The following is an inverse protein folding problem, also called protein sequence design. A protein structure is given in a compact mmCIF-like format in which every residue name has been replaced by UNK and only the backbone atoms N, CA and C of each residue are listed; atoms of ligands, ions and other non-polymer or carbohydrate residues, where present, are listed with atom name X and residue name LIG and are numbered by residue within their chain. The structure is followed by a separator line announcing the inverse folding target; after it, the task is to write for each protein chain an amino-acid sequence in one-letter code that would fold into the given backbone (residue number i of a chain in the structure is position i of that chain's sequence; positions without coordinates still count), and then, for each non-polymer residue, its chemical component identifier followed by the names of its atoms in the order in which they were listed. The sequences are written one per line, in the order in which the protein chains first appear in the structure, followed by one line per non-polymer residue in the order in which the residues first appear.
data_IF_326930227469
#
_entry.id   IF_326930227469
#
_cell.length_a   1.000
_cell.length_b   1.000
_cell.length_c   1.000
_cell.angle_alpha   90.00
_cell.angle_beta   90.00
_cell.angle_gamma   90.00
#
_symmetry.space_group_name_H-M   'P 1'
#
loop_
_entity.id
_entity.type
_entity.pdbx_description
1 polymer ?
#
# COMPACT_ATOMS: atom_id res chain seq x y z
N UNK A 1 -2.78 2.73 22.48
CA UNK A 1 -2.65 3.24 21.91
C UNK A 1 -2.86 3.08 20.11
N UNK A 2 -4.05 2.90 19.19
CA UNK A 2 -4.40 2.12 18.01
C UNK A 2 -3.65 2.36 16.94
N UNK A 3 -3.63 1.54 15.91
CA UNK A 3 -3.17 2.31 14.76
C UNK A 3 -3.71 3.54 13.94
N UNK A 4 -4.93 3.82 14.35
CA UNK A 4 -5.72 4.87 13.90
C UNK A 4 -5.20 6.32 14.92
N UNK A 5 -4.94 6.43 16.21
CA UNK A 5 -4.48 6.97 16.93
C UNK A 5 -2.98 7.33 16.05
N UNK A 6 -2.08 6.48 15.42
CA UNK A 6 -1.23 6.70 15.19
C UNK A 6 -0.83 7.62 13.71
N UNK A 7 -1.70 7.17 13.08
CA UNK A 7 -2.69 7.73 11.55
C UNK A 7 -2.96 9.01 12.16
N UNK A 8 -3.48 9.45 12.95
CA UNK A 8 -3.65 10.82 13.19
C UNK A 8 -2.76 11.49 13.87
N UNK A 9 -1.27 10.82 14.66
CA UNK A 9 -0.05 11.78 15.14
C UNK A 9 0.47 11.58 13.67
N UNK A 10 0.43 10.88 12.43
CA UNK A 10 0.52 11.59 11.05
C UNK A 10 0.49 12.55 10.82
N UNK A 11 -0.93 12.72 10.83
CA UNK A 11 -1.79 13.70 9.91
C UNK A 11 -1.30 15.11 11.01
N UNK A 12 -0.85 15.32 12.37
CA UNK A 12 -1.09 16.24 12.89
C UNK A 12 0.56 16.93 12.84
N UNK A 13 1.59 15.67 12.72
CA UNK A 13 2.61 16.14 12.83
C UNK A 13 2.91 16.63 11.05
N UNK A 14 2.45 16.20 9.99
CA UNK A 14 2.55 16.50 8.71
C UNK A 14 1.93 18.41 8.67
N UNK A 15 0.24 18.66 9.39
CA UNK A 15 -0.10 19.66 9.60
C UNK A 15 0.87 21.03 10.40
N UNK A 16 1.50 20.11 11.18
CA UNK A 16 2.93 21.04 11.72
C UNK A 16 3.66 21.80 10.67
N UNK A 17 4.07 20.89 9.55
CA UNK A 17 5.47 20.75 8.90
C UNK A 17 6.96 19.96 9.52
N UNK A 18 6.22 19.11 10.74
CA UNK A 18 7.60 18.73 11.19
C UNK A 18 7.91 17.73 10.73
N UNK A 19 8.21 17.35 9.23
CA UNK A 19 9.11 16.42 9.02
C UNK A 19 9.62 14.91 9.90
N UNK A 20 10.28 15.68 11.23
CA UNK A 20 11.11 14.79 11.72
C UNK A 20 9.61 13.80 12.81
N UNK A 21 8.85 14.89 13.35
CA UNK A 21 7.50 14.14 14.10
C UNK A 21 6.79 13.45 12.98
N UNK A 22 6.44 13.76 11.73
CA UNK A 22 6.39 12.87 10.51
C UNK A 22 6.20 12.01 10.56
N UNK A 23 8.02 11.33 10.54
CA UNK A 23 9.07 10.08 10.12
C UNK A 23 9.11 9.35 11.82
N UNK A 24 9.12 10.30 13.17
CA UNK A 24 8.99 9.30 14.35
C UNK A 24 7.34 8.95 14.19
N UNK A 25 6.31 9.16 14.21
CA UNK A 25 4.83 8.72 13.82
C UNK A 25 5.00 7.43 12.99
N UNK A 26 5.64 7.72 11.56
CA UNK A 26 5.27 6.77 10.77
C UNK A 26 6.16 4.96 11.35
N UNK A 27 7.28 5.48 11.90
CA UNK A 27 7.94 4.49 12.67
C UNK A 27 7.27 3.83 13.47
N UNK A 28 6.89 4.61 14.97
CA UNK A 28 5.95 4.01 15.59
C UNK A 28 4.98 3.32 15.08
N UNK A 29 4.09 3.89 13.61
CA UNK A 29 3.11 2.59 13.09
C UNK A 29 3.68 1.59 12.51
N UNK A 30 4.80 1.42 12.20
CA UNK A 30 5.68 -0.23 11.93
C UNK A 30 5.54 -0.40 12.69
N UNK A 31 6.18 -0.13 14.08
CA UNK A 31 6.58 -0.99 15.17
C UNK A 31 5.28 -1.38 15.92
N UNK A 32 4.05 -1.08 15.42
CA UNK A 32 3.00 -1.45 15.85
C UNK A 32 2.05 -2.21 15.50
N UNK A 33 2.43 -2.86 14.37
CA UNK A 33 1.90 -4.06 13.48
C UNK A 33 2.26 -5.00 14.39
N UNK A 34 3.46 -5.75 14.78
CA UNK A 34 3.25 -6.94 16.07
C UNK A 34 2.21 -6.43 16.85
N UNK A 35 1.62 -5.84 17.06
CA UNK A 35 0.07 -5.62 18.17
C UNK A 35 -0.82 -5.54 17.51
N UNK A 36 -1.00 -5.57 16.69
CA UNK A 36 -2.30 -5.38 16.00
C UNK A 36 -3.31 -6.10 16.02
N UNK A 37 -4.44 -5.61 16.81
CA UNK A 37 -5.50 -6.60 16.78
C UNK A 37 -6.50 -6.32 15.02
N UNK A 38 -7.86 -7.52 15.01
CA UNK A 38 -8.29 -7.15 14.36
C UNK A 38 -8.99 -6.25 13.72
N UNK A 39 -9.40 -5.24 15.12
CA UNK A 39 -9.68 -3.79 14.39
C UNK A 39 -8.78 -3.08 13.56
N UNK A 40 -7.51 -3.34 14.16
CA UNK A 40 -6.68 -2.59 13.54
C UNK A 40 -6.28 -2.90 12.16
N UNK A 41 -6.16 -4.33 11.92
CA UNK A 41 -6.10 -4.54 10.63
C UNK A 41 -7.23 -4.27 9.58
N UNK A 42 -8.85 -4.59 10.45
CA UNK A 42 -9.63 -4.12 9.41
C UNK A 42 -9.66 -2.58 9.10
N UNK A 43 -9.20 -1.59 9.88
CA UNK A 43 -8.95 -0.35 9.46
C UNK A 43 -8.04 -0.18 8.04
N UNK A 44 -6.75 -0.92 8.61
CA UNK A 44 -5.93 -0.90 6.83
C UNK A 44 -6.70 -1.23 6.15
N UNK A 45 -7.29 -2.05 6.09
CA UNK A 45 -7.95 -2.81 4.74
C UNK A 45 -8.82 -2.07 4.36
N UNK A 46 -9.52 -1.76 5.13
CA UNK A 46 -10.95 -0.20 4.62
C UNK A 46 -10.36 1.17 3.97
N UNK A 47 -9.19 1.22 4.84
CA UNK A 47 -8.11 2.51 4.50
C UNK A 47 -7.75 2.67 2.89
N UNK A 48 -7.27 1.39 2.45
CA UNK A 48 -7.05 1.39 1.22
C UNK A 48 -7.93 1.67 0.14
N UNK A 49 -9.36 1.86 0.41
CA UNK A 49 -10.56 2.24 -0.38
C UNK A 49 -10.55 3.82 -0.30
N UNK A 50 -9.79 4.43 0.94
CA UNK A 50 -10.18 5.62 0.81
C UNK A 50 -9.29 6.37 0.30
N UNK A 51 -9.46 7.39 -0.38
CA UNK A 51 -8.73 8.95 -1.34
C UNK A 51 -7.59 8.84 -0.31
N UNK A 52 -7.78 8.97 0.64
CA UNK A 52 -6.59 9.85 1.36
C UNK A 52 -5.62 8.60 2.53
N UNK A 53 -6.66 8.26 3.06
CA UNK A 53 -5.96 7.39 4.01
C UNK A 53 -5.46 5.89 3.91
N UNK A 54 -5.50 5.93 2.46
CA UNK A 54 -4.52 4.44 2.01
C UNK A 54 -2.89 4.96 1.46
N UNK A 55 -2.78 6.49 1.49
CA UNK A 55 -1.40 6.80 1.59
C UNK A 55 -0.57 6.23 2.71
N UNK A 56 -0.90 6.11 3.85
CA UNK A 56 -0.65 5.68 4.95
C UNK A 56 -0.48 4.24 5.37
N UNK A 57 -0.73 3.75 4.86
CA UNK A 57 -1.37 2.17 4.54
C UNK A 57 0.40 1.93 3.38
N UNK A 58 0.33 2.67 2.45
CA UNK A 58 1.31 2.27 1.77
C UNK A 58 2.83 2.69 2.20
N UNK A 59 2.76 3.93 2.64
CA UNK A 59 4.30 4.68 3.77
C UNK A 59 3.88 3.32 4.96
N UNK A 60 3.27 3.34 5.38
CA UNK A 60 3.44 1.72 6.75
C UNK A 60 3.91 0.49 5.78
N UNK A 61 3.68 0.25 4.34
CA UNK A 61 4.43 -0.95 4.22
C UNK A 61 5.39 -0.68 3.16
N UNK A 62 5.98 0.53 3.00
CA UNK A 62 7.24 0.65 2.30
C UNK A 62 7.86 -0.20 2.18
N UNK A 63 7.98 -0.35 3.31
CA UNK A 63 9.55 -0.88 3.82
C UNK A 63 9.34 -2.42 4.78
N UNK A 64 8.06 -2.93 5.00
CA UNK A 64 7.67 -4.04 5.76
C UNK A 64 7.26 -5.22 4.61
N UNK A 65 7.17 -6.40 5.59
CA UNK A 65 5.99 -7.60 4.33
C UNK A 65 5.00 -6.94 4.67
N UNK A 66 4.25 -7.38 3.80
CA UNK A 66 2.77 -7.43 3.32
C UNK A 66 1.97 -8.22 4.14
N UNK A 67 1.30 -8.55 4.74
CA UNK A 67 0.30 -9.77 5.26
C UNK A 67 -0.51 -9.95 4.40
N UNK A 68 -0.98 -11.24 4.06
CA UNK A 68 -1.56 -11.86 3.50
C UNK A 68 -2.98 -11.20 2.69
N UNK A 69 -3.72 -10.68 4.13
CA UNK A 69 -4.87 -9.90 4.65
C UNK A 69 -4.95 -8.90 3.54
N UNK A 70 -4.03 -8.52 3.68
CA UNK A 70 -4.02 -6.81 3.02
C UNK A 70 -3.51 -7.06 1.18
N UNK A 71 -3.14 -8.13 0.80
CA UNK A 71 -2.71 -8.14 -0.53
C UNK A 71 -4.17 -7.96 -1.40
N UNK A 72 -5.31 -8.24 -1.35
CA UNK A 72 -6.34 -8.14 -2.58
C UNK A 72 -6.37 -6.45 -2.62
N UNK A 73 -6.67 -5.73 -1.46
CA UNK A 73 -6.70 -4.57 -0.96
C UNK A 73 -5.95 -3.66 -1.58
N UNK A 74 -4.56 -4.20 -1.59
CA UNK A 74 -3.05 -3.31 -1.85
C UNK A 74 -3.02 -3.11 -3.96
N UNK A 75 -3.50 -4.16 -4.10
CA UNK A 75 -3.66 -5.01 -5.56
C UNK A 75 -4.31 -3.90 -6.02
N UNK A 76 -5.88 -3.82 -5.51
CA UNK A 76 -6.66 -2.99 -5.90
C UNK A 76 -6.35 -1.56 -5.95
N UNK A 77 -5.91 -1.12 -4.89
CA UNK A 77 -5.69 0.41 -4.72
C UNK A 77 -4.44 0.55 -5.73
N UNK A 78 -3.77 -0.40 -6.05
CA UNK A 78 -2.09 0.18 -7.14
C UNK A 78 -3.36 0.16 -8.46
N UNK A 79 -4.66 -0.43 -8.77
CA UNK A 79 -5.23 -0.63 -10.06
C UNK A 79 -5.50 0.52 -10.11
N UNK A 80 -6.90 0.84 -9.31
CA UNK A 80 -7.23 1.80 -9.07
C UNK A 80 -6.59 3.66 -8.96
N UNK A 81 -5.41 3.15 -8.64
CA UNK A 81 -4.73 4.99 -8.81
C UNK A 81 -4.32 5.36 -9.99
N UNK A 82 -5.17 6.53 -10.20
CA UNK A 82 -4.61 7.22 -11.77
C UNK A 82 -3.82 7.56 -11.93
N UNK A 83 -2.85 7.95 -11.06
CA UNK A 83 -1.25 8.28 -11.56
C UNK A 83 -0.51 7.49 -10.97
N UNK A 84 0.33 6.97 -12.33
CA UNK A 84 1.13 5.94 -12.63
C UNK A 84 1.86 6.10 -11.65
N UNK A 85 2.60 7.03 -11.48
CA UNK A 85 4.00 6.93 -11.01
C UNK A 85 3.85 6.67 -9.02
N UNK A 86 1.99 7.29 -8.95
CA UNK A 86 2.29 6.56 -7.77
C UNK A 86 1.62 5.02 -7.38
N UNK A 87 1.40 4.33 -8.17
CA UNK A 87 0.47 3.12 -7.73
C UNK A 87 1.75 2.20 -7.71
N UNK A 88 3.24 2.54 -8.22
CA UNK A 88 3.42 1.92 -7.36
C UNK A 88 4.42 1.52 -5.88
N UNK A 89 3.55 2.77 -5.01
CA UNK A 89 3.28 2.51 -3.56
C UNK A 89 2.52 1.89 -3.05
N UNK A 90 1.46 1.25 -3.96
CA UNK A 90 1.34 -0.06 -3.57
C UNK A 90 1.26 -1.58 -4.00
N UNK A 91 1.95 -1.10 -4.88
CA UNK A 91 2.16 -2.67 -5.60
C UNK A 91 3.62 -3.14 -5.39
N UNK A 92 4.70 -2.20 -5.24
CA UNK A 92 5.62 -2.76 -4.95
C UNK A 92 6.16 -3.35 -3.50
N UNK A 93 5.23 -3.35 -2.77
CA UNK A 93 5.36 -3.99 -1.06
C UNK A 93 4.59 -5.42 -1.64
N UNK A 94 3.72 -5.48 -2.45
CA UNK A 94 3.26 -6.93 -2.91
C UNK A 94 4.08 -7.44 -3.64
N UNK A 95 4.96 -7.26 -5.10
CA UNK A 95 5.84 -7.61 -5.21
C UNK A 95 7.11 -8.19 -4.60
N UNK A 96 7.27 -6.90 -3.95
CA UNK A 96 8.60 -7.73 -3.02
C UNK A 96 8.39 -9.05 -1.91
N UNK A 97 6.92 -8.64 -1.35
CA UNK A 97 6.69 -10.09 -0.40
C UNK A 97 6.28 -10.88 -0.94
N UNK A 98 5.26 -11.23 -2.54
CA UNK A 98 5.05 -12.14 -2.77
C UNK A 98 5.33 -12.88 -4.36
N UNK A 99 6.25 -11.75 -4.74
CA UNK A 99 6.83 -12.31 -6.31
C UNK A 99 6.07 -11.75 -7.41
N UNK A 100 6.24 -11.89 -8.51
CA UNK A 100 5.71 -11.77 -9.67
C UNK A 100 4.69 -12.60 -9.84
N UNK A 101 5.13 -13.79 -9.88
CA UNK A 101 4.16 -14.86 -10.13
C UNK A 101 2.55 -14.87 -9.52
N UNK A 102 2.48 -14.36 -8.13
CA UNK A 102 1.65 -14.55 -7.14
C UNK A 102 0.61 -12.95 -7.75
N UNK A 103 1.65 -11.91 -8.00
CA UNK A 103 0.89 -10.38 -8.10
C UNK A 103 -0.22 -10.17 -9.14
N UNK A 104 0.96 -10.59 -10.66
CA UNK A 104 0.48 -10.92 -11.95
C UNK A 104 -0.75 -11.16 -11.78
N UNK A 105 -1.24 -12.51 -11.66
CA UNK A 105 -2.94 -12.88 -11.96
C UNK A 105 -3.34 -11.97 -11.40
N UNK A 106 -3.49 -11.64 -10.45
CA UNK A 106 -4.76 -10.98 -9.60
C UNK A 106 -4.55 -9.29 -10.33
N UNK A 107 -3.53 -8.88 -10.63
CA UNK A 107 -3.84 -7.59 -11.71
C UNK A 107 -4.59 -8.03 -13.36
N UNK A 108 -4.15 -8.71 -13.31
CA UNK A 108 -4.84 -9.52 -14.70
C UNK A 108 -6.15 -9.72 -14.63
N UNK A 109 -6.99 -10.40 -13.57
CA UNK A 109 -8.41 -10.11 -13.17
C UNK A 109 -8.90 -8.59 -13.48
N UNK A 110 -8.12 -7.66 -13.52
CA UNK A 110 -8.75 -6.42 -13.45
C UNK A 110 -8.50 -6.31 -15.20
N UNK A 111 -8.10 -6.33 -16.13
CA UNK A 111 -8.44 -6.49 -17.68
C UNK A 111 -9.49 -6.51 -18.12
N UNK A 112 -10.03 -7.42 -17.43
CA UNK A 112 -11.58 -7.69 -18.04
C UNK A 112 -12.66 -7.02 -16.84
N UNK A 113 -12.72 -6.33 -16.46
CA UNK A 113 -13.10 -6.22 -14.68
C UNK A 113 -14.11 -4.83 -15.61
N UNK A 114 -15.76 -4.67 -15.36
CA UNK A 114 -16.12 -3.63 -15.10
C UNK A 114 -16.31 -2.67 -14.44
N UNK A 115 -15.50 -2.56 -13.22
CA UNK A 115 -14.86 -1.65 -12.06
C UNK A 115 -14.28 -0.25 -13.26
N UNK A 116 -15.21 0.68 -12.97
CA UNK A 116 -14.64 2.29 -13.96
C UNK A 116 -12.74 2.58 -13.44
N UNK A 117 -12.46 2.42 -14.41
CA UNK A 117 -11.11 2.84 -14.47
C UNK A 117 -10.00 1.63 -14.24
N UNK A 118 -10.93 0.52 -13.93
CA UNK A 118 -9.77 -0.41 -13.44
C UNK A 118 -9.15 -1.39 -14.36
N UNK A 119 -9.64 -1.69 -15.74
CA UNK A 119 -9.10 -1.97 -17.03
C UNK A 119 -7.92 -0.77 -17.60
N UNK A 120 -7.90 0.34 -17.16
CA UNK A 120 -7.06 0.75 -17.65
C UNK A 120 -6.01 1.31 -16.75
N UNK A 121 -5.77 0.83 -15.30
CA UNK A 121 -5.08 0.84 -14.19
C UNK A 121 -4.58 -0.58 -14.05
N UNK A 122 -4.79 -1.56 -14.37
CA UNK A 122 -3.93 -2.71 -14.77
C UNK A 122 -3.13 -2.70 -15.99
N UNK A 123 -3.75 -1.92 -17.29
CA UNK A 123 -2.60 -1.87 -18.40
C UNK A 123 -1.78 -1.38 -17.96
N UNK A 124 -2.16 0.07 -17.58
CA UNK A 124 -0.62 0.88 -16.76
C UNK A 124 0.49 -0.15 -15.96
N UNK A 125 -0.02 -0.91 -15.00
CA UNK A 125 0.33 -1.15 -14.24
C UNK A 125 1.38 -2.77 -15.03
N UNK A 126 0.86 -3.21 -15.82
CA UNK A 126 1.72 -4.28 -16.52
C UNK A 126 2.95 -3.46 -17.12
N UNK A 127 3.55 -2.58 -17.08
CA UNK A 127 4.89 -1.80 -17.12
C UNK A 127 5.87 -2.35 -15.70
N UNK A 128 5.45 -2.22 -14.81
CA UNK A 128 6.10 -2.97 -13.53
C UNK A 128 6.08 -4.21 -13.37
N UNK A 129 5.10 -4.91 -13.78
CA UNK A 129 4.69 -6.53 -13.76
C UNK A 129 5.43 -7.14 -14.57
N UNK A 130 6.92 -6.71 -15.40
CA UNK A 130 7.49 -7.38 -16.00
C UNK A 130 9.21 -7.82 -15.60
N UNK A 131 9.89 -9.05 -16.21
CA UNK A 131 11.02 -9.30 -15.56
C UNK A 131 12.06 -8.88 -15.80
N UNK A 132 13.02 -8.96 -15.37
CA UNK A 132 13.34 -8.93 -14.19
C UNK A 132 12.81 -7.89 -12.85
N UNK A 133 12.01 -8.01 -12.01
CA UNK A 133 11.57 -7.12 -11.30
C UNK A 133 12.99 -6.93 -10.04
N UNK A 134 13.71 -5.94 -10.43
CA UNK A 134 14.87 -5.66 -9.78
C UNK A 134 14.59 -5.60 -8.62
N UNK A 135 14.34 -6.46 -7.24
CA UNK A 135 13.99 -6.31 -5.82
C UNK A 135 15.23 -4.91 -5.79
N UNK A 136 14.66 -3.67 -5.57
CA UNK A 136 15.46 -2.25 -4.84
C UNK A 136 16.43 -2.94 -4.00
N UNK A 137 17.96 -3.29 -4.09
CA UNK A 137 18.83 -3.51 -3.17
C UNK A 137 18.70 -3.18 -1.92
N UNK A 138 18.43 -3.43 -0.91
CA UNK A 138 18.42 -2.91 0.89
C UNK A 138 20.28 -3.12 0.88
N UNK A 139 20.48 -1.58 0.55
CA UNK A 139 21.65 -1.37 1.15
C UNK A 139 21.12 -0.31 2.73
#
# INVERSE_FOLDING_TARGET
MSIVDRHQACLDAEASGDRSAAWDALVAARQYLKQCDDADWAWLESSLDDPTRKWFVAAVFDRESLPRRLLSAMVRAAVLERNVSNNRAFIDPCLRTYGLDRVKPMVDEYLDSDVPGAQSGAKRLQYWLREPYKRRGTF
#
